data_IF_413169004016
#
_entry.id   IF_413169004016
#
_cell.length_a   1.000
_cell.length_b   1.000
_cell.length_c   1.000
_cell.angle_alpha   90.00
_cell.angle_beta   90.00
_cell.angle_gamma   90.00
#
_symmetry.space_group_name_H-M   'P 1'
#
loop_
_entity.id
_entity.type
_entity.pdbx_description
1 polymer ?
#
# COMPACT_ATOMS: atom_id res chain seq x y z
N UNK A 1 -17.46 2.14 9.54
CA UNK A 1 -16.33 1.76 10.62
C UNK A 1 -16.70 1.63 11.56
N UNK A 2 -16.04 0.34 12.31
CA UNK A 2 -16.89 0.07 13.65
C UNK A 2 -16.31 1.11 14.72
N UNK A 3 -17.69 1.98 15.51
CA UNK A 3 -16.69 2.69 16.32
C UNK A 3 -16.48 2.45 17.58
N UNK A 4 -17.54 1.75 18.07
CA UNK A 4 -16.71 0.18 19.47
C UNK A 4 -15.37 0.22 19.25
N UNK A 5 -15.05 -0.22 18.27
CA UNK A 5 -13.61 -0.94 17.67
C UNK A 5 -12.57 0.52 17.90
N UNK A 6 -13.08 1.41 16.92
CA UNK A 6 -12.10 2.71 16.41
C UNK A 6 -12.59 4.08 17.51
N UNK A 7 -13.37 3.78 18.33
CA UNK A 7 -14.00 5.25 19.44
C UNK A 7 -12.62 6.15 19.82
N UNK A 8 -11.61 5.66 19.98
CA UNK A 8 -10.42 6.24 19.84
C UNK A 8 -9.78 7.18 19.13
N UNK A 9 -10.01 6.37 17.74
CA UNK A 9 -9.61 7.46 16.87
C UNK A 9 -10.69 8.52 16.42
N UNK A 10 -12.17 8.03 16.64
CA UNK A 10 -12.69 9.03 16.39
C UNK A 10 -12.93 10.01 17.67
N UNK A 11 -12.29 10.36 18.74
CA UNK A 11 -12.15 10.87 19.70
C UNK A 11 -10.73 12.14 19.32
N UNK A 12 -9.98 11.33 18.67
CA UNK A 12 -8.78 12.00 18.60
C UNK A 12 -8.91 12.79 17.11
N UNK A 13 -9.42 12.21 16.14
CA UNK A 13 -9.65 13.17 14.86
C UNK A 13 -11.05 13.35 14.00
N UNK A 14 -12.36 13.46 15.02
CA UNK A 14 -13.59 13.59 14.57
C UNK A 14 -14.38 12.38 14.22
N UNK A 15 -15.26 12.39 14.39
CA UNK A 15 -16.37 11.11 13.33
C UNK A 15 -15.64 11.22 11.99
N UNK A 16 -15.95 13.01 11.46
CA UNK A 16 -15.25 12.38 10.11
C UNK A 16 -14.46 12.44 9.72
N UNK A 17 -12.93 13.05 10.69
CA UNK A 17 -11.78 12.34 10.42
C UNK A 17 -11.07 10.64 10.25
N UNK A 18 -12.36 9.74 11.54
CA UNK A 18 -12.58 8.56 10.98
C UNK A 18 -12.96 7.66 10.12
N UNK A 19 -14.20 8.28 9.62
CA UNK A 19 -14.92 7.57 8.52
C UNK A 19 -13.74 8.60 6.88
N UNK A 20 -12.65 9.41 6.83
CA UNK A 20 -11.62 10.00 5.98
C UNK A 20 -10.61 8.77 6.32
N UNK A 21 -10.02 8.23 7.51
CA UNK A 21 -9.55 7.09 7.32
C UNK A 21 -10.22 5.71 6.67
N UNK A 22 -10.89 5.59 7.14
CA UNK A 22 -11.63 4.33 6.49
C UNK A 22 -11.85 3.99 4.99
N UNK A 23 -11.98 5.52 4.37
CA UNK A 23 -12.60 5.18 2.98
C UNK A 23 -11.09 5.48 2.47
N UNK A 24 -9.85 5.49 3.43
CA UNK A 24 -8.28 5.76 2.57
C UNK A 24 -7.75 4.27 2.03
N UNK A 25 -6.48 5.31 1.44
CA UNK A 25 -6.00 3.80 0.74
C UNK A 25 -4.50 3.73 1.04
N UNK A 26 -3.91 3.30 1.79
CA UNK A 26 -2.24 3.38 1.79
C UNK A 26 -1.93 2.33 1.45
N UNK A 27 -0.29 2.61 0.93
CA UNK A 27 0.14 1.70 0.64
C UNK A 27 1.67 1.46 1.62
N UNK A 28 2.39 -0.01 1.97
CA UNK A 28 3.69 0.03 2.72
C UNK A 28 4.06 -0.79 1.56
N UNK A 29 5.26 -0.40 1.28
CA UNK A 29 6.65 -1.26 0.41
C UNK A 29 7.75 -1.70 1.32
N UNK A 30 7.86 -2.85 1.22
CA UNK A 30 8.73 -3.54 2.32
C UNK A 30 8.04 -3.67 3.59
N UNK A 31 7.69 -5.16 3.47
CA UNK A 31 7.00 -5.81 5.07
C UNK A 31 8.39 -5.82 6.08
N UNK A 32 9.49 -5.37 6.03
CA UNK A 32 10.73 -6.36 6.97
C UNK A 32 10.34 -4.82 8.62
N UNK A 33 11.05 -4.90 9.56
CA UNK A 33 11.12 -4.41 10.48
C UNK A 33 10.65 -3.11 11.12
N UNK A 34 10.12 -1.99 9.49
CA UNK A 34 9.64 -0.75 9.81
C UNK A 34 8.36 -0.99 9.20
N UNK A 35 8.18 -1.83 8.06
CA UNK A 35 7.15 -1.50 7.27
C UNK A 35 5.56 -2.43 8.03
N UNK A 36 6.28 -3.65 8.53
CA UNK A 36 5.44 -4.86 9.60
C UNK A 36 4.48 -3.64 10.62
N UNK A 37 5.68 -2.80 11.24
CA UNK A 37 4.85 -2.19 12.42
C UNK A 37 3.91 -0.78 12.00
N UNK A 38 4.65 -0.37 10.64
CA UNK A 38 3.61 0.76 9.58
C UNK A 38 2.41 0.12 9.64
N UNK A 39 2.26 -1.11 8.69
CA UNK A 39 0.74 -1.88 8.41
C UNK A 39 0.02 -2.03 9.60
N UNK A 40 0.42 -2.49 10.83
CA UNK A 40 -0.50 -2.34 12.00
C UNK A 40 -0.63 -1.53 12.82
N UNK A 41 -0.09 -0.42 12.63
CA UNK A 41 -0.38 0.66 13.18
C UNK A 41 -1.51 1.62 12.13
N UNK A 42 -1.60 1.22 10.76
CA UNK A 42 -2.45 1.62 10.05
C UNK A 42 -3.97 0.95 9.95
N UNK A 43 -3.60 -0.22 10.11
CA UNK A 43 -5.34 -1.45 10.51
C UNK A 43 -5.72 -0.58 11.91
N UNK A 44 -4.71 -0.57 13.31
CA UNK A 44 -5.56 -0.15 14.58
C UNK A 44 -5.82 1.03 14.33
N UNK A 45 -5.52 2.32 13.73
CA UNK A 45 -5.70 3.43 13.27
C UNK A 45 -7.11 3.39 12.47
N UNK A 46 -7.59 2.34 11.79
CA UNK A 46 -8.98 2.25 11.22
C UNK A 46 -8.89 2.74 9.57
N UNK A 47 -7.98 2.81 8.99
CA UNK A 47 -7.27 2.47 7.54
C UNK A 47 -8.25 1.74 6.69
N UNK A 48 -8.99 1.81 6.22
CA UNK A 48 -10.00 0.83 5.23
C UNK A 48 -9.42 0.29 4.03
N UNK A 49 -8.22 0.61 3.70
CA UNK A 49 -7.81 -0.19 2.45
C UNK A 49 -6.11 -0.51 2.47
N UNK A 50 -5.40 -1.30 2.95
CA UNK A 50 -3.83 -1.19 2.73
C UNK A 50 -3.27 -2.73 1.62
N UNK A 51 -2.59 -1.45 1.05
CA UNK A 51 -1.24 -2.69 -0.41
C UNK A 51 -0.21 -2.75 0.13
N UNK A 52 0.09 -4.22 0.54
CA UNK A 52 1.43 -4.63 0.60
C UNK A 52 2.22 -5.15 -0.30
N UNK A 53 3.21 -4.85 0.09
CA UNK A 53 4.39 -5.10 -1.25
C UNK A 53 6.14 -5.31 -1.09
N UNK A 54 6.47 -6.91 -0.67
CA UNK A 54 7.60 -7.61 -0.54
C UNK A 54 7.43 -8.63 -1.14
N UNK A 55 8.86 -9.25 -1.70
CA UNK A 55 8.50 -10.68 -1.85
C UNK A 55 9.34 -11.42 -0.93
N UNK A 56 9.37 -11.60 -0.07
CA UNK A 56 10.49 -12.42 1.08
C UNK A 56 9.62 -12.98 1.71
N UNK A 57 9.93 -14.25 2.06
CA UNK A 57 9.12 -15.03 2.66
C UNK A 57 10.25 -14.81 4.72
N UNK A 58 9.04 -15.39 5.62
CA UNK A 58 9.30 -15.04 6.94
C UNK A 58 10.48 -16.13 7.81
N UNK A 59 11.60 -15.49 7.72
CA UNK A 59 13.02 -15.93 8.40
C UNK A 59 13.11 -15.89 9.89
N UNK A 60 13.24 -16.96 10.68
CA UNK A 60 13.33 -17.00 11.96
C UNK A 60 14.28 -15.93 12.60
N UNK A 61 14.97 -15.18 11.49
CA UNK A 61 16.00 -13.73 12.02
C UNK A 61 15.10 -13.03 12.58
N UNK A 62 14.01 -13.04 11.33
CA UNK A 62 13.09 -11.56 11.63
C UNK A 62 12.64 -11.96 13.32
N UNK A 63 12.60 -12.15 13.97
CA UNK A 63 11.86 -12.50 15.10
C UNK A 63 11.92 -11.17 15.85
N UNK A 64 13.34 -10.63 16.15
CA UNK A 64 13.94 -9.54 16.97
C UNK A 64 13.23 -8.52 16.54
N UNK A 65 12.24 -7.93 15.42
CA UNK A 65 11.94 -6.92 14.91
C UNK A 65 10.88 -6.79 14.11
N UNK A 66 10.40 -8.01 12.90
CA UNK A 66 9.49 -8.14 12.23
C UNK A 66 7.77 -8.68 12.91
N UNK A 67 7.05 -8.06 13.10
CA UNK A 67 5.75 -8.31 13.92
C UNK A 67 4.89 -9.68 13.96
N UNK A 68 4.92 -9.98 12.24
CA UNK A 68 4.70 -10.99 12.29
C UNK A 68 5.76 -12.70 12.26
N UNK A 69 6.54 -11.68 12.22
CA UNK A 69 7.95 -13.40 12.47
C UNK A 69 7.30 -14.22 13.81
N UNK A 70 6.70 -14.84 13.86
CA UNK A 70 6.06 -16.04 15.33
C UNK A 70 6.24 -16.99 14.61
N UNK A 71 6.12 -17.91 15.92
CA UNK A 71 6.59 -19.50 15.55
C UNK A 71 5.14 -19.98 14.78
N UNK A 72 5.61 -20.80 13.94
CA UNK A 72 4.36 -21.18 13.04
C UNK A 72 3.97 -20.24 11.32
N UNK A 73 4.89 -19.15 11.06
CA UNK A 73 4.88 -18.46 10.41
C UNK A 73 6.03 -18.31 9.17
N UNK A 74 6.88 -19.10 10.36
CA UNK A 74 8.08 -19.02 9.31
C UNK A 74 8.23 -19.53 7.95
N UNK A 75 8.71 -19.40 6.86
CA UNK A 75 8.68 -19.82 5.65
C UNK A 75 7.57 -19.39 4.40
N UNK A 76 6.57 -18.45 5.20
CA UNK A 76 5.25 -18.04 4.31
C UNK A 76 5.31 -16.54 4.26
N UNK A 77 4.98 -16.31 3.09
CA UNK A 77 5.43 -14.61 2.50
C UNK A 77 4.94 -13.71 3.71
N UNK A 78 5.79 -12.73 3.77
CA UNK A 78 5.43 -11.62 4.72
C UNK A 78 4.20 -10.82 4.21
N UNK A 79 3.85 -10.61 3.29
CA UNK A 79 2.25 -10.11 2.81
C UNK A 79 1.34 -11.04 3.20
N UNK A 80 1.34 -12.20 3.17
CA UNK A 80 0.34 -12.87 3.35
C UNK A 80 0.07 -13.33 4.90
N UNK A 81 1.06 -13.11 5.22
CA UNK A 81 1.03 -13.58 7.19
C UNK A 81 0.73 -12.02 7.48
N UNK A 82 1.31 -11.19 7.30
CA UNK A 82 0.55 -9.56 7.68
C UNK A 82 -1.22 -9.38 7.04
N UNK A 83 -1.14 -9.51 5.88
CA UNK A 83 -2.67 -9.98 5.77
C UNK A 83 -3.86 -10.15 6.43
N UNK A 84 -3.06 -11.34 7.05
CA UNK A 84 -4.10 -12.18 7.70
C UNK A 84 -4.04 -11.50 8.89
N UNK A 85 -3.02 -10.86 9.80
CA UNK A 85 -3.10 -10.18 11.22
C UNK A 85 -3.89 -9.10 10.93
N UNK A 86 -3.57 -8.46 9.67
CA UNK A 86 -4.43 -7.24 9.60
C UNK A 86 -5.86 -7.01 9.86
N UNK A 87 -6.55 -8.25 9.37
CA UNK A 87 -7.87 -8.74 9.20
C UNK A 87 -8.49 -9.20 10.61
N UNK A 88 -7.49 -9.51 11.47
CA UNK A 88 -7.45 -9.99 13.01
C UNK A 88 -7.70 -8.64 13.41
N UNK A 89 -6.96 -7.51 13.22
CA UNK A 89 -7.28 -6.10 14.03
C UNK A 89 -8.18 -5.66 13.56
N UNK A 90 -8.46 -5.48 12.08
CA UNK A 90 -9.72 -4.61 11.82
C UNK A 90 -10.42 -5.64 10.42
N UNK A 91 -11.93 -6.71 10.92
CA UNK A 91 -12.40 -7.33 10.02
C UNK A 91 -12.88 -7.02 8.89
N UNK A 92 -13.17 -4.91 8.66
CA UNK A 92 -13.87 -4.79 7.69
C UNK A 92 -12.49 -4.08 6.72
N UNK A 93 -11.30 -4.34 6.78
CA UNK A 93 -10.05 -3.61 6.12
C UNK A 93 -9.80 -4.63 4.94
N UNK A 94 -9.68 -3.95 3.71
CA UNK A 94 -9.50 -4.58 2.64
C UNK A 94 -7.50 -4.64 2.30
N UNK A 95 -7.35 -5.91 2.30
CA UNK A 95 -5.68 -6.16 2.19
C UNK A 95 -5.63 -6.50 1.05
N UNK A 96 -4.73 -5.51 0.08
CA UNK A 96 -4.19 -6.17 -1.32
C UNK A 96 -2.53 -6.96 -1.00
N UNK A 97 -2.36 -8.06 -0.68
CA UNK A 97 -0.92 -8.48 -0.53
C UNK A 97 -0.20 -8.40 -2.34
N UNK A 98 0.67 -8.34 -2.21
CA UNK A 98 1.32 -8.22 -3.59
C UNK A 98 2.67 -9.03 -3.11
N UNK A 99 2.85 -9.87 -3.48
CA UNK A 99 4.41 -10.82 -3.22
C UNK A 99 5.36 -10.89 -4.56
N UNK A 100 6.05 -9.61 -4.55
CA UNK A 100 7.05 -8.81 -5.37
C UNK A 100 7.75 -7.49 -4.53
N UNK A 101 8.90 -7.67 -5.51
CA UNK A 101 9.69 -6.51 -5.53
C UNK A 101 9.02 -5.40 -6.39
N UNK A 102 9.10 -3.89 -5.13
CA UNK A 102 9.16 -2.82 -6.19
C UNK A 102 10.09 -2.52 -6.55
N UNK A 103 10.00 -2.40 -8.20
CA UNK A 103 10.89 -2.28 -9.78
C UNK A 103 10.11 -0.83 -10.17
N UNK A 104 11.08 -0.22 -10.84
CA UNK A 104 10.89 0.49 -11.76
C UNK A 104 10.38 0.44 -13.31
N UNK A 105 10.11 -1.06 -13.76
CA UNK A 105 9.85 -1.46 -14.52
C UNK A 105 8.32 -1.52 -14.66
N UNK A 106 7.97 -1.81 -12.94
CA UNK A 106 6.17 -2.26 -13.10
C UNK A 106 5.60 -1.88 -11.88
N UNK A 107 5.92 -0.23 -11.22
CA UNK A 107 5.30 0.77 -11.17
C UNK A 107 4.08 0.42 -10.97
N UNK A 108 2.95 -0.16 -11.43
CA UNK A 108 1.88 -0.40 -11.85
C UNK A 108 1.03 -1.07 -11.03
N UNK A 109 1.79 -2.44 -10.11
CA UNK A 109 1.07 -3.55 -9.26
C UNK A 109 1.16 -2.44 -8.01
N UNK A 110 1.50 -1.21 -7.70
CA UNK A 110 1.53 -0.52 -6.69
C UNK A 110 0.06 0.31 -7.08
N UNK A 111 0.56 1.16 -7.88
CA UNK A 111 0.08 2.24 -8.48
C UNK A 111 -1.47 2.29 -8.79
N UNK A 112 -2.22 0.96 -9.33
CA UNK A 112 -3.21 0.44 -10.31
C UNK A 112 -4.00 0.58 -9.09
N UNK A 113 -4.17 0.51 -7.84
CA UNK A 113 -4.91 1.08 -6.61
C UNK A 113 -5.04 2.13 -6.23
N UNK A 114 -4.24 3.00 -6.82
CA UNK A 114 -4.81 4.67 -6.28
C UNK A 114 -4.17 5.17 -4.75
N UNK A 115 -3.04 4.51 -3.95
CA UNK A 115 -3.05 4.77 -2.94
C UNK A 115 -2.86 6.63 -2.41
N UNK A 116 -3.49 6.55 -1.25
CA UNK A 116 -3.13 8.28 -1.42
C UNK A 116 -1.82 8.70 -0.56
N UNK A 117 -1.68 7.56 0.09
CA UNK A 117 -0.43 7.84 0.97
C UNK A 117 0.46 6.27 0.87
N UNK A 118 1.59 6.43 0.32
CA UNK A 118 2.67 5.16 0.54
C UNK A 118 3.73 5.80 1.27
N UNK A 119 4.12 4.61 1.89
CA UNK A 119 4.66 4.15 3.35
C UNK A 119 5.84 3.80 2.50
N UNK A 120 7.00 4.62 2.45
CA UNK A 120 8.48 3.98 2.07
C UNK A 120 9.47 2.78 2.87
N UNK A 121 9.55 1.83 2.94
CA UNK A 121 9.85 0.80 4.14
C UNK A 121 11.17 0.09 3.45
N UNK A 122 11.95 0.17 2.34
CA UNK A 122 12.58 -0.43 1.08
C UNK A 122 13.78 0.15 1.46
N UNK A 123 14.85 -0.81 1.51
CA UNK A 123 16.37 -0.68 1.76
C UNK A 123 17.22 -0.40 0.63
N UNK A 124 16.81 -0.46 -0.95
CA UNK A 124 17.53 -0.49 -1.99
C UNK A 124 17.08 0.94 -1.87
N UNK A 125 18.57 1.78 -2.11
CA UNK A 125 18.36 3.05 -2.49
C UNK A 125 18.19 3.42 -4.01
N UNK A 126 18.28 3.03 -4.79
CA UNK A 126 18.01 2.71 -6.66
C UNK A 126 16.14 2.59 -6.39
N UNK A 127 15.67 1.70 -6.12
CA UNK A 127 14.11 1.55 -5.86
C UNK A 127 13.42 2.67 -4.98
N UNK A 128 13.51 2.92 -3.96
CA UNK A 128 12.92 4.56 -3.24
C UNK A 128 13.07 5.37 -3.83
N UNK A 129 14.64 5.98 -4.49
CA UNK A 129 14.51 7.38 -5.33
C UNK A 129 13.60 7.05 -6.38
N UNK A 130 13.33 5.93 -6.91
CA UNK A 130 12.62 5.83 -8.04
C UNK A 130 10.79 6.04 -7.35
N UNK A 131 10.99 5.33 -6.52
CA UNK A 131 8.94 5.20 -5.60
C UNK A 131 9.33 6.72 -5.39
N UNK A 132 10.06 7.75 -4.72
CA UNK A 132 9.61 9.49 -4.27
C UNK A 132 9.26 9.65 -5.32
N UNK A 133 10.20 9.62 -6.78
CA UNK A 133 9.85 10.22 -7.92
C UNK A 133 8.29 9.91 -9.00
N UNK A 134 8.17 8.92 -8.50
CA UNK A 134 6.69 8.41 -9.15
C UNK A 134 5.48 9.07 -8.26
N UNK A 135 5.86 8.80 -6.62
CA UNK A 135 4.85 9.13 -5.80
C UNK A 135 4.61 10.54 -6.04
N UNK A 136 5.93 11.88 -5.88
CA UNK A 136 5.76 12.97 -6.66
C UNK A 136 5.28 13.48 -7.54
N UNK A 137 5.16 12.76 -9.06
CA UNK A 137 4.92 12.86 -10.43
C UNK A 137 3.30 12.63 -10.43
N UNK A 138 3.11 11.85 -9.94
CA UNK A 138 1.36 10.75 -9.22
C UNK A 138 0.55 12.50 -8.65
N UNK A 139 1.39 12.93 -7.96
CA UNK A 139 0.53 14.04 -6.97
C UNK A 139 0.04 15.06 -7.83
N UNK A 140 1.90 15.92 -8.84
CA UNK A 140 1.36 16.73 -9.53
C UNK A 140 0.62 16.63 -10.80
N UNK A 141 -0.48 15.54 -10.99
CA UNK A 141 -1.34 15.25 -12.04
C UNK A 141 -2.52 15.97 -11.36
N UNK A 142 -3.49 16.84 -12.30
CA UNK A 142 -4.73 17.25 -11.69
C UNK A 142 -5.33 15.94 -11.40
N UNK A 143 -6.16 16.49 -10.62
CA UNK A 143 -7.22 14.89 -10.27
C UNK A 143 -8.11 14.61 -11.68
N UNK A 144 -7.92 13.55 -11.73
CA UNK A 144 -9.09 13.12 -12.70
C UNK A 144 -11.04 12.98 -12.25
N UNK A 145 -11.48 13.67 -12.81
CA UNK A 145 -13.06 13.64 -12.30
C UNK A 145 -12.85 11.97 -12.07
N UNK A 146 -13.27 11.75 -11.13
CA UNK A 146 -14.06 10.58 -10.94
C UNK A 146 -14.89 9.80 -11.49
N UNK A 147 -15.33 8.51 -12.21
CA UNK A 147 -16.32 8.27 -12.85
C UNK A 147 -16.48 8.10 -14.27
N UNK A 148 -15.36 8.79 -14.92
CA UNK A 148 -15.02 8.42 -16.55
C UNK A 148 -15.04 6.84 -16.68
N UNK A 149 -15.56 6.85 -18.08
CA UNK A 149 -14.91 5.04 -18.65
C UNK A 149 -13.49 5.21 -18.60
N UNK A 150 -12.62 4.11 -18.52
CA UNK A 150 -11.02 3.74 -18.69
C UNK A 150 -11.94 3.73 -20.69
N UNK A 151 -10.75 4.62 -20.94
CA UNK A 151 -10.49 4.48 -22.63
C UNK A 151 -9.94 3.22 -23.05
N UNK A 152 -10.87 2.47 -23.99
CA UNK A 152 -10.49 1.38 -24.28
C UNK A 152 -8.86 1.37 -25.03
N UNK A 153 -8.03 0.60 -25.42
CA UNK A 153 -6.75 0.95 -25.74
C UNK A 153 -6.85 1.26 -26.91
N UNK A 154 -6.43 2.26 -27.05
CA UNK A 154 -5.88 3.26 -28.63
C UNK A 154 -4.44 2.51 -28.77
N UNK A 155 -4.99 1.65 -30.11
CA UNK A 155 -3.51 1.33 -31.14
C UNK A 155 -2.84 2.45 -31.20
N UNK A 156 -1.51 2.36 -31.71
CA UNK A 156 -0.60 3.60 -31.45
C UNK A 156 -0.69 3.62 -33.63
N UNK A 157 -1.10 5.51 -33.00
CA UNK A 157 -1.47 6.18 -34.88
C UNK A 157 0.14 6.40 -34.85
N UNK A 158 0.71 5.99 -36.14
CA UNK A 158 2.22 6.07 -36.65
C UNK A 158 2.15 8.12 -36.96
N UNK A 159 3.03 8.44 -36.81
CA UNK A 159 4.04 9.88 -36.98
C UNK A 159 4.00 10.03 -38.70
N UNK A 160 2.88 10.74 -38.84
CA UNK A 160 2.76 11.42 -40.09
C UNK A 160 3.91 12.64 -40.22
N UNK A 161 5.19 12.49 -40.75
CA UNK A 161 6.10 13.17 -41.08
C UNK A 161 5.64 14.30 -41.76
N UNK A 162 5.68 15.90 -41.54
CA UNK A 162 5.31 16.95 -42.31
C UNK A 162 6.67 17.05 -43.64
N UNK A 163 5.87 17.80 -44.42
CA UNK A 163 6.75 17.77 -45.60
C UNK A 163 7.49 19.62 -45.62
N UNK A 164 8.78 19.60 -46.28
CA UNK A 164 9.22 21.15 -46.14
C UNK A 164 8.76 21.74 -46.71
#
# INVERSE_FOLDING_TARGET
MDLERFGGIARLYSNEGAAHLAASRAAVVGIGGVGSWAAEALARSGVGTLILLDLDDICITNTNRQIHALEGQYGRAKVEAMAERLRLINPDIRVRAIQAFYTPAHPERLFDEEPAVVIDAIDSMRSKCHLLAECRRRRSRPERPRGGPRPAGGTSRALRRLPR
#
